data_IF_703879020732
#
_entry.id   IF_703879020732
#
_cell.length_a   1.000
_cell.length_b   1.000
_cell.length_c   1.000
_cell.angle_alpha   90.00
_cell.angle_beta   90.00
_cell.angle_gamma   90.00
#
_symmetry.space_group_name_H-M   'P 1'
#
loop_
_entity.id
_entity.type
_entity.pdbx_description
1 polymer ?
#
# COMPACT_ATOMS: atom_id res chain seq x y z
N UNK A 1 0.16 27.66 16.37
CA UNK A 1 -0.11 26.12 15.63
C UNK A 1 0.83 25.73 14.62
N UNK A 2 2.05 24.78 15.15
CA UNK A 2 3.23 24.88 13.84
C UNK A 2 2.24 23.58 13.46
N UNK A 3 2.27 23.96 12.08
CA UNK A 3 1.66 23.31 10.99
C UNK A 3 2.81 22.06 11.18
N UNK A 4 1.84 20.59 11.44
CA UNK A 4 2.80 19.47 11.39
C UNK A 4 3.52 19.20 9.87
N UNK A 5 4.53 19.01 10.36
CA UNK A 5 5.53 18.68 8.86
C UNK A 5 4.65 17.12 8.01
N UNK A 6 4.12 17.55 6.85
CA UNK A 6 3.45 16.29 5.62
C UNK A 6 4.38 15.31 6.09
N UNK A 7 4.23 13.46 6.53
CA UNK A 7 4.90 12.74 6.80
C UNK A 7 5.57 12.29 5.18
N UNK A 8 6.52 12.62 4.84
CA UNK A 8 6.44 12.72 3.29
C UNK A 8 8.24 13.14 2.76
N UNK A 9 8.74 12.36 1.57
CA UNK A 9 9.96 12.15 1.26
C UNK A 9 9.55 13.02 0.49
N UNK A 10 10.12 14.62 -0.24
CA UNK A 10 9.85 14.85 -1.52
C UNK A 10 10.56 14.54 -2.73
N UNK A 11 11.88 13.87 -2.74
CA UNK A 11 12.04 12.86 -3.50
C UNK A 11 11.34 11.31 -3.73
N UNK A 12 10.98 11.25 -2.84
CA UNK A 12 9.89 9.72 -3.27
C UNK A 12 9.27 10.36 -4.16
N UNK A 13 8.20 11.57 -4.08
CA UNK A 13 6.81 11.74 -4.76
C UNK A 13 7.77 12.01 -6.37
N UNK A 14 8.86 12.80 -6.44
CA UNK A 14 8.79 12.96 -7.65
C UNK A 14 9.66 11.50 -8.29
N UNK A 15 9.80 10.74 -7.83
CA UNK A 15 9.99 9.18 -8.47
C UNK A 15 8.94 8.80 -8.77
N UNK A 16 7.65 8.79 -8.13
CA UNK A 16 6.44 8.15 -8.38
C UNK A 16 6.01 9.00 -9.31
N UNK A 17 5.98 10.53 -9.35
CA UNK A 17 5.60 11.25 -10.43
C UNK A 17 5.95 11.25 -11.80
N UNK A 18 7.43 10.92 -11.98
CA UNK A 18 7.39 10.44 -13.07
C UNK A 18 7.13 9.54 -14.03
N UNK A 19 6.41 8.40 -13.29
CA UNK A 19 5.85 7.33 -13.91
C UNK A 19 4.49 7.44 -14.33
N UNK A 20 3.07 8.25 -13.32
CA UNK A 20 2.47 8.76 -13.15
C UNK A 20 2.03 8.09 -14.53
N UNK A 21 2.16 8.52 -15.97
CA UNK A 21 1.75 8.62 -17.17
C UNK A 21 1.40 7.43 -17.48
N UNK A 22 2.31 6.48 -17.40
CA UNK A 22 2.07 4.94 -17.63
C UNK A 22 2.08 3.66 -16.48
N UNK A 23 0.95 4.88 -15.48
CA UNK A 23 0.58 3.84 -14.50
C UNK A 23 -0.15 2.13 -14.74
N UNK A 24 -1.20 2.53 -15.71
CA UNK A 24 -1.61 1.72 -16.16
C UNK A 24 -1.01 0.30 -17.33
N UNK A 25 0.08 1.01 -17.78
CA UNK A 25 0.82 0.15 -18.72
C UNK A 25 1.30 -1.16 -18.05
N UNK A 26 0.31 -2.33 -18.61
CA UNK A 26 0.61 -3.30 -17.63
C UNK A 26 1.89 -3.98 -18.11
N UNK A 27 2.76 -3.53 -19.30
CA UNK A 27 4.01 -4.01 -20.02
C UNK A 27 4.76 -3.57 -19.43
N UNK A 28 4.78 -2.06 -19.09
CA UNK A 28 5.19 -1.12 -18.25
C UNK A 28 6.43 -1.07 -16.71
N UNK A 29 6.60 -0.02 -16.48
CA UNK A 29 7.47 -0.20 -15.30
C UNK A 29 6.80 -0.68 -14.07
N UNK A 30 5.47 0.12 -14.03
CA UNK A 30 4.43 -0.62 -12.80
C UNK A 30 3.72 -2.13 -13.58
N UNK A 31 4.52 -2.97 -14.16
CA UNK A 31 4.19 -4.47 -14.26
C UNK A 31 4.31 -5.19 -13.27
N UNK A 32 5.14 -5.17 -12.22
CA UNK A 32 5.17 -5.91 -10.85
C UNK A 32 3.54 -5.73 -10.20
N UNK A 33 3.43 -4.49 -9.64
CA UNK A 33 1.83 -4.20 -9.32
C UNK A 33 1.02 -4.79 -9.65
N UNK A 34 0.69 -4.58 -11.36
CA UNK A 34 -0.83 -5.27 -12.07
C UNK A 34 -0.57 -6.91 -12.18
N UNK A 35 0.76 -7.71 -11.93
CA UNK A 35 0.78 -8.33 -11.35
C UNK A 35 0.51 -9.07 -10.15
N UNK A 36 0.70 -8.40 -9.19
CA UNK A 36 0.82 -8.73 -7.86
C UNK A 36 -0.93 -8.35 -7.59
N UNK A 37 -1.17 -7.76 -7.83
CA UNK A 37 -2.72 -6.91 -7.78
C UNK A 37 -3.89 -7.97 -7.41
N UNK A 38 -3.97 -8.92 -8.38
CA UNK A 38 -5.04 -9.97 -7.90
C UNK A 38 -4.77 -11.16 -7.33
N UNK A 39 -3.64 -11.02 -6.78
CA UNK A 39 -3.28 -12.45 -5.51
C UNK A 39 -3.19 -11.42 -4.10
N UNK A 40 -3.07 -9.82 -3.74
CA UNK A 40 -3.50 -8.90 -2.98
C UNK A 40 -4.66 -8.51 -3.01
N UNK A 41 -5.87 -8.64 -3.79
CA UNK A 41 -6.88 -8.05 -3.87
C UNK A 41 -7.81 -9.78 -3.34
N UNK A 42 -7.57 -10.91 -4.11
CA UNK A 42 -8.07 -11.72 -3.31
C UNK A 42 -7.44 -12.56 -1.91
N UNK A 43 -6.37 -11.87 -1.36
CA UNK A 43 -6.02 -12.60 0.07
C UNK A 43 -6.82 -11.67 1.51
N UNK A 44 -6.98 -9.99 0.72
CA UNK A 44 -7.71 -9.27 1.18
C UNK A 44 -9.41 -9.30 1.47
N UNK A 45 -9.55 -10.08 0.00
CA UNK A 45 -10.95 -10.95 0.08
C UNK A 45 -11.51 -11.35 0.91
N UNK A 46 -10.84 -12.67 1.31
CA UNK A 46 -11.10 -13.72 2.24
C UNK A 46 -10.59 -13.41 4.04
N UNK A 47 -10.58 -12.27 3.98
CA UNK A 47 -10.07 -12.17 5.16
C UNK A 47 -11.10 -10.78 6.19
N UNK A 48 -11.56 -9.98 5.19
CA UNK A 48 -12.23 -9.04 5.32
C UNK A 48 -13.22 -8.83 4.30
N UNK A 49 -14.92 -8.41 5.32
CA UNK A 49 -16.12 -8.33 4.16
C UNK A 49 -15.87 -6.75 3.47
N UNK A 50 -15.65 -7.16 1.95
CA UNK A 50 -15.80 -6.11 1.16
C UNK A 50 -16.75 -4.99 0.66
N UNK A 51 -18.14 -5.82 0.23
CA UNK A 51 -19.59 -5.55 0.19
C UNK A 51 -19.79 -4.39 0.82
N UNK A 52 -20.01 -3.38 0.03
CA UNK A 52 -20.45 -1.84 1.19
C UNK A 52 -19.52 -1.86 2.42
N UNK A 53 -18.27 -1.92 2.59
CA UNK A 53 -17.72 -1.24 3.42
C UNK A 53 -16.85 -0.39 2.82
N UNK A 54 -16.36 0.69 4.31
CA UNK A 54 -15.95 1.80 3.66
C UNK A 54 -14.64 1.19 3.83
N UNK A 55 -13.28 1.47 2.70
CA UNK A 55 -12.44 0.71 2.57
C UNK A 55 -11.64 2.60 2.55
N UNK A 56 -10.70 2.57 3.17
CA UNK A 56 -8.98 3.40 2.60
C UNK A 56 -8.21 2.94 2.26
N UNK A 57 -7.44 3.11 0.89
CA UNK A 57 -6.30 2.74 -0.05
C UNK A 57 -5.59 3.87 0.39
N UNK A 58 -4.55 4.11 1.39
CA UNK A 58 -3.90 4.52 1.76
C UNK A 58 -2.29 4.74 1.05
N UNK A 59 -1.71 5.73 0.29
CA UNK A 59 -0.57 5.47 -1.08
C UNK A 59 -1.49 4.82 -2.04
N UNK A 60 -2.25 4.91 -2.73
CA UNK A 60 -3.38 4.62 -3.82
C UNK A 60 -2.61 4.48 -4.67
N UNK A 61 -2.02 5.25 -5.16
CA UNK A 61 -1.16 5.46 -6.58
C UNK A 61 -1.82 6.06 -7.63
N UNK A 62 -2.02 5.25 -8.74
CA UNK A 62 -2.59 5.32 -9.95
C UNK A 62 -4.30 4.54 -9.84
N UNK A 63 -4.44 4.20 -8.53
CA UNK A 63 -5.53 3.64 -8.34
C UNK A 63 -5.64 1.86 -8.54
N UNK A 64 -4.73 1.09 -8.76
CA UNK A 64 -4.97 -0.34 -9.53
C UNK A 64 -6.14 -1.25 -7.99
N UNK A 65 -5.47 -0.79 -7.22
CA UNK A 65 -5.91 -1.70 -5.56
C UNK A 65 -7.43 -0.94 -5.56
N UNK A 66 -7.51 0.17 -5.46
CA UNK A 66 -8.68 1.20 -4.91
C UNK A 66 -10.17 0.61 -5.99
N UNK A 67 -9.52 0.73 -7.51
CA UNK A 67 -10.44 -0.13 -8.66
C UNK A 67 -10.93 -1.16 -8.29
N UNK A 68 -10.24 -1.86 -7.85
CA UNK A 68 -9.93 -3.95 -7.68
C UNK A 68 -10.94 -4.20 -6.55
N UNK A 69 -10.76 -3.03 -5.55
CA UNK A 69 -11.63 -3.27 -4.41
C UNK A 69 -13.31 -2.77 -4.61
N UNK A 70 -13.14 -1.75 -5.26
CA UNK A 70 -14.49 -1.04 -5.96
C UNK A 70 -15.35 -1.86 -6.01
N UNK A 71 -14.72 -2.84 -7.43
CA UNK A 71 -15.25 -3.87 -8.60
C UNK A 71 -15.88 -5.00 -7.28
N UNK A 72 -15.56 -5.33 -6.13
CA UNK A 72 -16.02 -6.10 -5.11
C UNK A 72 -17.20 -5.52 -4.13
N UNK A 73 -17.19 -4.42 -5.01
CA UNK A 73 -18.77 -3.64 -4.24
C UNK A 73 -18.14 -2.79 -2.92
N UNK A 74 -16.56 -2.55 -2.61
CA UNK A 74 -16.78 -2.04 -1.29
C UNK A 74 -16.82 0.00 -1.87
N UNK A 75 -16.89 0.22 -0.94
CA UNK A 75 -16.69 2.32 -0.80
C UNK A 75 -15.26 2.78 -0.45
N UNK A 76 -14.65 2.79 -1.49
CA UNK A 76 -12.94 3.26 -1.81
C UNK A 76 -13.25 4.54 -1.74
N UNK A 77 -12.24 4.76 -0.37
CA UNK A 77 -11.51 6.16 -0.65
C UNK A 77 -10.21 5.74 -0.99
N UNK A 78 -9.22 6.49 -2.02
CA UNK A 78 -8.54 6.49 -2.38
C UNK A 78 -7.30 7.43 -2.21
N UNK A 79 -6.36 7.79 -1.58
CA UNK A 79 -5.54 8.99 -1.03
C UNK A 79 -4.10 8.48 -1.62
N UNK A 80 -3.48 9.32 -2.14
CA UNK A 80 -2.17 9.55 -2.57
C UNK A 80 -1.51 11.31 -2.43
N UNK A 81 -0.34 11.39 -1.77
CA UNK A 81 0.30 12.89 -1.80
C UNK A 81 1.26 13.26 -3.05
N UNK A 82 0.95 12.44 -4.44
CA UNK A 82 1.29 12.50 -5.35
C UNK A 82 0.36 13.14 -6.54
N UNK A 83 -0.20 14.26 -6.86
CA UNK A 83 -0.73 14.62 -7.74
C UNK A 83 -1.26 14.34 -9.14
N UNK A 84 -0.09 13.96 -9.70
CA UNK A 84 -0.14 13.27 -11.04
C UNK A 84 -0.26 11.74 -10.91
N UNK A 85 -0.59 10.69 -10.02
CA UNK A 85 -1.23 9.81 -9.78
C UNK A 85 -2.31 10.09 -9.43
N UNK A 86 -3.12 10.27 -8.68
CA UNK A 86 -4.54 10.98 -8.51
C UNK A 86 -5.10 11.73 -9.72
N UNK A 87 -4.76 12.46 -10.75
CA UNK A 87 -5.14 12.36 -12.05
C UNK A 87 -5.36 11.25 -12.80
N UNK A 88 -3.55 10.37 -12.61
CA UNK A 88 -4.22 9.16 -13.86
C UNK A 88 -5.30 8.47 -13.34
N UNK A 89 -5.43 8.08 -11.95
CA UNK A 89 -6.51 7.54 -11.00
C UNK A 89 -7.77 8.03 -11.61
N UNK A 90 -8.08 8.83 -11.63
CA UNK A 90 -9.39 9.76 -11.82
C UNK A 90 -9.54 9.75 -13.27
N UNK A 91 -8.18 9.52 -14.10
CA UNK A 91 -8.97 9.71 -15.29
C UNK A 91 -9.15 7.71 -15.73
N UNK A 92 -8.16 7.21 -15.61
CA UNK A 92 -8.82 5.40 -15.43
C UNK A 92 -9.84 5.28 -14.96
N UNK A 93 -10.49 5.81 -14.10
CA UNK A 93 -11.92 5.42 -13.05
C UNK A 93 -13.30 6.06 -14.13
N UNK A 94 -13.04 6.97 -15.04
CA UNK A 94 -13.74 7.26 -16.33
C UNK A 94 -13.88 6.11 -17.42
N UNK A 95 -13.21 5.67 -17.74
CA UNK A 95 -12.97 4.47 -18.09
C UNK A 95 -13.64 3.21 -17.87
N UNK A 96 -12.88 2.77 -16.70
CA UNK A 96 -13.85 1.90 -15.74
C UNK A 96 -15.29 1.64 -15.28
N UNK A 97 -15.48 2.70 -15.49
CA UNK A 97 -17.21 3.12 -14.74
C UNK A 97 -17.79 2.82 -13.02
N UNK A 98 -16.27 2.47 -12.54
CA UNK A 98 -16.21 2.51 -10.92
C UNK A 98 -16.23 3.37 -10.25
N UNK A 99 -16.91 3.45 -8.84
CA UNK A 99 -17.10 4.99 -8.16
C UNK A 99 -16.14 4.15 -6.85
N UNK A 100 -15.03 5.75 -6.90
CA UNK A 100 -13.95 5.63 -5.68
C UNK A 100 -13.85 7.30 -5.99
N UNK A 101 -13.66 7.24 -4.76
CA UNK A 101 -13.27 8.94 -4.13
C UNK A 101 -11.39 9.25 -3.76
N UNK A 102 -10.84 9.73 -4.72
CA UNK A 102 -9.54 10.02 -5.21
C UNK A 102 -9.65 11.23 -4.87
N UNK A 103 -8.25 11.45 -3.90
CA UNK A 103 -8.43 12.63 -2.98
C UNK A 103 -6.58 13.03 -2.54
N UNK A 104 -6.11 14.51 -3.19
CA UNK A 104 -4.46 14.18 -2.98
C UNK A 104 -5.04 14.91 -1.12
N UNK A 105 -4.19 13.45 -0.42
CA UNK A 105 -4.18 14.37 0.93
C UNK A 105 -3.51 12.73 1.39
N UNK A 106 -3.09 12.88 2.54
CA UNK A 106 -1.97 12.36 3.68
C UNK A 106 -2.85 11.29 4.56
N UNK A 107 -2.57 10.55 5.33
CA UNK A 107 -3.12 10.05 5.94
C UNK A 107 -3.45 10.51 7.72
N UNK A 108 -2.35 11.26 7.86
CA UNK A 108 -2.30 12.29 9.14
C UNK A 108 -3.62 13.49 9.07
N UNK A 109 -3.82 14.05 7.73
CA UNK A 109 -4.42 14.65 7.56
C UNK A 109 -6.12 14.09 7.64
N UNK A 110 -6.52 13.39 6.81
CA UNK A 110 -7.51 12.95 6.40
C UNK A 110 -7.61 12.04 8.07
N UNK A 111 -7.05 11.63 9.34
CA UNK A 111 -7.32 11.22 10.54
C UNK A 111 -7.87 12.03 11.33
N UNK A 112 -7.29 13.43 10.91
CA UNK A 112 -8.31 14.31 12.08
C UNK A 112 -9.28 14.91 11.40
N UNK A 113 -9.85 14.65 10.10
CA UNK A 113 -10.91 14.93 9.49
C UNK A 113 -11.93 14.31 9.69
N UNK A 114 -11.90 13.27 9.79
CA UNK A 114 -12.41 11.88 9.77
C UNK A 114 -12.35 10.62 10.11
N UNK A 115 -12.23 11.09 11.50
CA UNK A 115 -11.32 9.72 13.11
C UNK A 115 -12.91 8.33 12.66
N UNK A 116 -12.36 7.55 12.83
CA UNK A 116 -13.18 5.87 12.85
C UNK A 116 -14.03 6.17 11.72
N UNK A 117 -13.40 6.64 10.51
CA UNK A 117 -14.53 6.70 8.96
C UNK A 117 -14.80 5.20 8.49
N UNK A 118 -13.26 4.33 8.51
CA UNK A 118 -13.52 3.27 7.92
C UNK A 118 -13.73 2.22 8.44
N UNK A 119 -14.00 0.72 8.18
CA UNK A 119 -13.94 -0.97 7.94
C UNK A 119 -12.59 -1.60 7.88
N UNK A 120 -12.42 -0.87 6.95
CA UNK A 120 -11.02 -1.50 6.41
C UNK A 120 -10.12 -0.04 5.85
N UNK A 121 -8.57 -0.11 5.89
CA UNK A 121 -7.75 0.14 5.63
C UNK A 121 -6.41 -0.43 5.00
N UNK A 122 -6.48 -0.27 3.80
CA UNK A 122 -5.12 -0.71 3.09
C UNK A 122 -3.89 0.12 2.91
N UNK A 123 -2.86 -0.24 2.90
CA UNK A 123 -1.53 0.24 2.94
C UNK A 123 -0.48 -0.51 2.33
N UNK A 124 -0.25 -0.85 1.15
CA UNK A 124 0.60 -1.73 0.18
C UNK A 124 1.73 -0.89 0.03
N UNK A 125 2.84 -1.24 0.04
CA UNK A 125 4.23 -0.86 -0.75
C UNK A 125 4.49 0.97 0.05
N UNK A 126 3.76 1.45 0.91
CA UNK A 126 4.19 2.85 1.33
C UNK A 126 4.74 2.86 2.58
N UNK A 127 4.84 1.85 3.35
CA UNK A 127 5.11 2.01 4.69
C UNK A 127 6.59 2.57 4.59
N UNK A 128 7.57 1.88 3.80
CA UNK A 128 9.22 1.87 3.17
C UNK A 128 9.36 3.54 2.84
N UNK A 129 8.73 4.13 2.33
CA UNK A 129 8.85 5.63 1.68
C UNK A 129 8.60 6.74 2.33
N UNK A 130 7.80 6.29 3.68
CA UNK A 130 7.64 7.41 4.60
C UNK A 130 8.78 7.94 5.42
N UNK A 131 9.19 8.84 5.66
CA UNK A 131 10.19 9.38 6.79
C UNK A 131 9.85 8.82 8.41
N UNK A 132 8.31 8.93 8.66
CA UNK A 132 7.82 8.65 9.72
C UNK A 132 6.75 7.27 10.16
N UNK A 133 6.97 5.76 9.94
CA UNK A 133 6.65 5.09 9.75
C UNK A 133 5.30 4.60 10.77
N UNK A 134 5.92 5.40 11.76
CA UNK A 134 4.85 5.17 13.60
C UNK A 134 3.89 6.01 13.38
N UNK A 135 4.12 7.09 12.84
CA UNK A 135 2.78 7.70 12.86
C UNK A 135 2.23 7.77 11.42
N UNK A 136 2.27 7.15 10.29
CA UNK A 136 1.90 6.83 9.83
C UNK A 136 0.51 5.26 9.89
N UNK A 137 1.48 4.83 11.43
CA UNK A 137 0.28 3.68 11.49
C UNK A 137 -0.63 3.55 12.21
N UNK A 138 -0.29 5.35 13.11
CA UNK A 138 -1.35 5.53 14.21
C UNK A 138 -2.02 6.35 13.17
N UNK A 139 -2.34 7.48 12.09
CA UNK A 139 -3.04 7.82 11.86
C UNK A 139 -4.05 6.64 10.96
N UNK A 140 -3.35 5.72 10.40
CA UNK A 140 -4.26 4.41 9.84
C UNK A 140 -5.06 3.97 10.90
N UNK A 141 -4.72 3.75 12.38
CA UNK A 141 -5.38 3.49 13.26
C UNK A 141 -6.69 3.89 13.92
N UNK A 142 -6.31 5.76 14.03
CA UNK A 142 -7.14 6.67 13.92
C UNK A 142 -8.65 6.61 13.26
N UNK A 143 -8.31 6.13 11.67
CA UNK A 143 -9.28 6.13 10.85
C UNK A 143 -10.02 5.15 10.73
N UNK A 144 -9.59 3.89 11.71
CA UNK A 144 -10.57 2.28 11.94
C UNK A 144 -11.24 2.85 12.89
N UNK A 145 -12.70 2.23 12.51
CA UNK A 145 -13.26 2.50 13.31
C UNK A 145 -13.08 0.70 14.66
N UNK A 146 -13.54 0.88 15.91
CA UNK A 146 -13.11 -0.54 16.58
C UNK A 146 -13.75 -1.76 16.12
N UNK A 147 -12.89 -2.87 16.03
CA UNK A 147 -12.87 -3.90 15.15
C UNK A 147 -12.65 -3.68 13.64
N UNK A 148 -12.24 -2.72 13.15
CA UNK A 148 -11.54 -2.56 11.67
C UNK A 148 -10.29 -3.18 11.66
N UNK A 149 -10.37 -3.23 10.51
CA UNK A 149 -9.21 -3.88 9.99
C UNK A 149 -8.04 -3.13 8.73
N UNK A 150 -6.74 -3.25 9.35
CA UNK A 150 -5.42 -2.55 8.73
C UNK A 150 -4.69 -4.07 7.29
N UNK A 151 -4.92 -3.95 6.24
CA UNK A 151 -4.04 -4.91 5.85
C UNK A 151 -2.69 -3.72 5.00
N UNK A 152 -1.20 -4.38 5.22
CA UNK A 152 0.02 -3.95 5.13
C UNK A 152 0.43 -4.63 4.05
N UNK A 153 1.18 -4.32 3.04
CA UNK A 153 2.34 -5.07 2.56
C UNK A 153 4.00 -4.33 2.74
N UNK A 154 4.98 -4.94 2.96
CA UNK A 154 6.29 -4.09 3.04
C UNK A 154 7.37 -5.16 2.29
N UNK A 155 8.19 -4.77 2.37
CA UNK A 155 9.64 -5.59 1.78
C UNK A 155 9.97 -5.98 3.37
N UNK A 156 10.28 -7.50 3.48
CA UNK A 156 11.47 -7.79 4.82
C UNK A 156 12.67 -7.14 4.31
N UNK A 157 13.53 -6.63 6.09
CA UNK A 157 14.78 -6.54 5.98
C UNK A 157 15.69 -7.92 6.04
N UNK A 158 15.90 -8.89 4.77
CA UNK A 158 16.33 -9.94 4.80
C UNK A 158 17.42 -9.80 3.20
N UNK A 159 18.61 -10.83 3.95
CA UNK A 159 19.58 -10.31 2.71
C UNK A 159 19.10 -11.27 1.52
N UNK A 160 18.18 -11.44 1.38
CA UNK A 160 17.18 -12.39 0.35
C UNK A 160 16.19 -11.22 -0.31
N UNK A 161 15.54 -10.45 0.46
CA UNK A 161 14.89 -9.01 -0.11
C UNK A 161 16.19 -7.81 -0.47
N UNK A 162 17.09 -7.67 -0.05
CA UNK A 162 18.18 -7.37 -0.64
C UNK A 162 18.77 -7.97 -1.87
N UNK A 163 18.54 -8.70 -2.00
CA UNK A 163 19.53 -9.42 -3.56
C UNK A 163 18.05 -9.43 -4.80
N UNK A 164 17.10 -10.10 -4.34
CA UNK A 164 15.71 -10.03 -5.26
C UNK A 164 15.14 -8.59 -5.17
N UNK A 165 14.79 -7.69 -4.37
CA UNK A 165 14.67 -6.22 -4.86
C UNK A 165 15.51 -5.49 -5.44
N UNK A 166 16.65 -5.25 -4.68
CA UNK A 166 17.88 -4.14 -5.02
C UNK A 166 18.71 -4.91 -6.35
N UNK A 167 19.22 -5.51 -6.35
CA UNK A 167 19.75 -6.52 -7.07
C UNK A 167 19.03 -7.10 -8.47
N UNK A 168 18.09 -7.37 -7.90
CA UNK A 168 17.41 -8.31 -9.43
C UNK A 168 16.18 -7.56 -10.03
N UNK A 169 15.39 -6.86 -9.09
CA UNK A 169 14.26 -6.17 -9.68
C UNK A 169 15.12 -4.94 -10.48
N UNK A 170 15.68 -3.93 -9.82
CA UNK A 170 16.12 -2.43 -9.98
C UNK A 170 17.77 -2.60 -10.81
N UNK A 171 18.56 -3.58 -11.12
CA UNK A 171 19.62 -3.43 -11.56
C UNK A 171 20.38 -5.10 -12.48
N UNK A 172 19.47 -5.75 -12.46
CA UNK A 172 19.67 -6.95 -13.38
C UNK A 172 18.29 -7.14 -14.20
N UNK A 173 17.06 -7.05 -13.84
CA UNK A 173 15.71 -7.18 -14.73
C UNK A 173 15.28 -5.54 -15.17
N UNK A 174 15.97 -4.49 -14.54
CA UNK A 174 15.25 -3.17 -15.04
C UNK A 174 14.14 -3.12 -14.81
N UNK A 175 13.35 -3.58 -14.07
CA UNK A 175 11.74 -3.44 -14.00
C UNK A 175 11.72 -2.56 -13.14
N UNK A 176 12.22 -2.10 -12.08
CA UNK A 176 12.07 -0.85 -11.32
C UNK A 176 13.27 0.19 -11.75
N UNK A 177 12.94 1.49 -11.24
CA UNK A 177 14.37 2.70 -11.62
C UNK A 177 15.44 2.12 -10.46
N UNK A 178 16.74 2.25 -10.78
CA UNK A 178 17.58 2.13 -9.60
C UNK A 178 16.86 3.00 -8.32
N UNK A 179 17.62 2.67 -7.05
CA UNK A 179 17.23 3.50 -6.05
C UNK A 179 15.60 3.35 -5.70
N UNK A 180 15.22 2.80 -6.15
CA UNK A 180 13.60 2.76 -5.87
C UNK A 180 13.47 2.21 -4.23
N UNK A 181 14.58 1.50 -3.62
CA UNK A 181 14.33 0.68 -2.57
C UNK A 181 15.52 1.04 -1.79
N UNK A 182 15.31 1.49 -0.63
CA UNK A 182 16.45 1.55 0.43
C UNK A 182 16.12 0.32 1.40
N UNK A 183 17.21 -0.90 1.73
CA UNK A 183 17.45 -1.42 2.52
C UNK A 183 17.25 -1.08 4.02
N UNK A 184 17.63 0.00 3.91
CA UNK A 184 17.48 0.32 5.48
C UNK A 184 15.71 0.76 6.10
N UNK A 185 15.21 0.84 4.99
CA UNK A 185 14.07 1.13 5.36
C UNK A 185 13.36 0.25 4.69
N UNK A 186 13.61 -1.11 4.87
CA UNK A 186 12.95 -2.31 4.80
C UNK A 186 12.43 -2.77 6.19
N UNK A 187 11.18 -2.94 6.27
CA UNK A 187 10.53 -3.15 7.90
C UNK A 187 10.52 -5.12 8.37
N UNK A 188 10.92 -5.59 8.90
CA UNK A 188 10.93 -6.77 9.81
C UNK A 188 9.40 -6.70 10.28
N UNK A 189 9.08 -8.24 10.31
CA UNK A 189 7.84 -8.68 10.55
C UNK A 189 7.60 -7.80 11.91
N UNK A 190 8.84 -8.35 13.16
CA UNK A 190 8.91 -8.06 14.47
C UNK A 190 8.48 -6.43 14.70
N UNK A 191 9.41 -5.44 14.31
CA UNK A 191 9.54 -4.22 13.67
C UNK A 191 8.06 -3.49 13.75
N UNK A 192 7.23 -4.36 12.26
CA UNK A 192 5.98 -3.95 12.43
C UNK A 192 4.88 -4.40 13.79
N UNK A 193 5.24 -5.14 14.10
CA UNK A 193 4.22 -6.02 15.25
C UNK A 193 4.31 -4.97 16.31
N UNK A 194 5.83 -4.50 16.62
CA UNK A 194 5.85 -3.35 17.70
C UNK A 194 5.08 -2.12 17.39
N UNK A 195 5.58 -1.94 16.21
CA UNK A 195 4.70 -0.48 15.70
C UNK A 195 3.37 -0.30 15.78
N UNK A 196 2.55 -1.72 15.29
CA UNK A 196 1.54 -2.06 15.13
C UNK A 196 0.56 -1.89 16.91
N UNK A 197 1.46 -2.17 17.55
CA UNK A 197 0.97 -2.65 19.40
C UNK A 197 1.52 -1.05 19.90
N UNK A 198 2.18 0.09 19.41
CA UNK A 198 1.97 1.20 19.89
C UNK A 198 1.12 1.86 19.25
N UNK A 199 0.60 1.81 18.16
CA UNK A 199 -0.33 2.50 17.52
C UNK A 199 -1.93 2.05 18.22
N UNK A 200 -2.09 0.76 19.18
CA UNK A 200 -3.27 0.74 19.78
C UNK A 200 -3.95 -1.08 18.83
N UNK A 201 -3.14 -1.02 17.47
CA UNK A 201 -3.36 -2.64 16.50
C UNK A 201 -2.84 -4.04 16.96
N UNK A 202 -3.74 -4.88 17.02
CA UNK A 202 -3.40 -6.40 17.15
C UNK A 202 -2.76 -7.01 15.70
N UNK A 203 -1.90 -7.09 15.28
CA UNK A 203 -1.33 -8.33 14.71
C UNK A 203 -1.84 -9.33 14.77
N UNK A 204 -2.55 -9.72 13.26
CA UNK A 204 -3.44 -11.32 13.22
C UNK A 204 -2.42 -12.21 12.33
N UNK A 205 -2.36 -12.03 11.25
CA UNK A 205 -1.47 -12.68 10.52
C UNK A 205 -0.59 -12.04 9.70
N UNK A 206 0.71 -13.21 9.04
CA UNK A 206 1.49 -12.30 8.07
C UNK A 206 1.40 -13.65 7.29
N UNK A 207 1.20 -12.98 6.13
CA UNK A 207 1.75 -14.05 4.59
C UNK A 207 2.74 -13.33 3.80
N UNK A 208 3.77 -14.57 3.11
CA UNK A 208 4.79 -14.22 2.11
C UNK A 208 4.09 -13.48 0.62
N UNK A 209 4.39 -12.53 0.26
CA UNK A 209 3.82 -12.61 -1.08
C UNK A 209 5.14 -12.43 -1.97
N UNK A 210 4.95 -13.73 -2.86
CA UNK A 210 5.96 -14.14 -4.06
C UNK A 210 5.68 -13.50 -5.18
N UNK A 211 6.38 -13.14 -6.08
CA UNK A 211 6.68 -12.79 -7.25
C UNK A 211 7.61 -13.39 -7.91
N UNK A 212 7.41 -13.67 -9.22
CA UNK A 212 8.47 -14.38 -10.26
C UNK A 212 7.94 -13.46 -11.53
N UNK A 213 9.53 -12.84 -11.90
CA UNK A 213 9.28 -11.90 -13.20
C UNK A 213 9.15 -12.18 -14.43
N UNK A 214 9.93 -13.54 -14.63
CA UNK A 214 9.74 -14.10 -16.02
C UNK A 214 8.50 -14.58 -16.58
N UNK A 215 7.94 -15.67 -15.71
CA UNK A 215 6.50 -16.11 -15.63
C UNK A 215 5.35 -15.24 -15.19
N UNK A 216 5.71 -13.98 -14.91
CA UNK A 216 4.87 -13.12 -13.99
C UNK A 216 3.49 -13.55 -13.27
N UNK A 217 4.24 -14.29 -12.50
CA UNK A 217 3.40 -15.05 -11.41
C UNK A 217 3.45 -14.65 -9.83
N UNK A 218 2.07 -14.61 -9.75
CA UNK A 218 2.17 -14.40 -8.15
C UNK A 218 1.76 -15.42 -7.21
N UNK A 219 1.86 -15.05 -5.79
CA UNK A 219 1.37 -16.34 -5.09
C UNK A 219 1.45 -15.61 -3.77
N UNK A 220 0.72 -15.97 -2.83
CA UNK A 220 0.70 -16.09 -1.72
C UNK A 220 1.32 -17.16 -1.19
N UNK A 221 2.64 -17.45 -0.01
CA UNK A 221 3.20 -18.07 0.91
C UNK A 221 3.31 -17.97 2.61
N UNK A 222 3.82 -18.72 3.31
CA UNK A 222 4.37 -18.72 4.18
C UNK A 222 5.33 -18.56 4.56
N UNK A 223 6.25 -18.27 3.42
CA UNK A 223 7.60 -17.36 3.61
C UNK A 223 7.60 -16.20 3.67
N UNK A 224 7.91 -15.08 4.52
CA UNK A 224 7.84 -13.64 4.54
C UNK A 224 9.57 -13.20 4.13
N UNK A 225 10.44 -13.67 3.61
CA UNK A 225 11.65 -13.75 3.63
C UNK A 225 11.72 -12.34 2.72
N UNK A 226 10.92 -12.17 1.28
CA UNK A 226 11.19 -10.83 0.44
C UNK A 226 10.09 -9.61 0.87
N UNK A 227 8.65 -10.36 0.26
CA UNK A 227 7.68 -9.55 0.66
C UNK A 227 6.79 -9.76 1.74
N UNK A 228 5.68 -9.47 2.37
CA UNK A 228 5.05 -9.79 3.23
C UNK A 228 3.59 -8.72 3.19
N UNK A 229 2.76 -9.49 3.03
CA UNK A 229 1.27 -9.20 3.89
C UNK A 229 1.18 -9.15 4.77
N UNK A 230 0.43 -8.44 5.66
CA UNK A 230 0.24 -8.37 7.50
C UNK A 230 -1.44 -8.09 7.09
N UNK A 231 -1.84 -8.54 8.69
CA UNK A 231 -3.43 -8.43 8.93
C UNK A 231 -3.42 -8.08 10.34
N UNK A 232 -4.09 -6.77 10.54
CA UNK A 232 -4.21 -5.97 11.69
C UNK A 232 -5.61 -5.99 12.35
N UNK A 233 -5.90 -5.47 13.64
CA UNK A 233 -7.18 -5.58 14.05
C UNK A 233 -6.86 -4.41 14.72
N UNK A 234 -8.13 -3.09 14.67
CA UNK A 234 -8.23 -2.09 15.93
C UNK A 234 -9.01 -3.33 17.15
N UNK A 235 -8.89 -3.19 18.48
CA UNK A 235 -9.92 -3.96 19.16
C UNK A 235 -10.96 -2.93 19.17
N UNK A 236 -12.31 -3.94 19.95
CA UNK A 236 -13.35 -2.99 19.70
C UNK A 236 -14.04 -2.68 20.89
#
# INVERSE_FOLDING_TARGET
MSASAVNVDPAELGKFAAHAARWWDAGGAARPLHDLNPVRVQWIAARVALRGARVLDAGCGGGLLSEALAARGARVTGIDLTPQLIEVAKLHLHESGLDVDYRVQGAEDLARAEPEAFDVACCLELIEHVPDPAALLRALADLLRPGGALVLSTLNRTPRAFVGAILGAESLLRLLPRGTHRYARFMRPSELAAMLRDAGMQLVELAGLGYEPLSRRAWVSRRVDINYLALARKPG
#
